data_IF_356750074942
#
_entry.id   IF_356750074942
#
_cell.length_a   1.000
_cell.length_b   1.000
_cell.length_c   1.000
_cell.angle_alpha   90.00
_cell.angle_beta   90.00
_cell.angle_gamma   90.00
#
_symmetry.space_group_name_H-M   'P 1'
#
loop_
_entity.id
_entity.type
_entity.pdbx_description
1 polymer ?
#
# COMPACT_ATOMS: atom_id res chain seq x y z
N UNK A 1 -8.88 -9.96 21.15
CA UNK A 1 -9.20 -11.32 19.97
C UNK A 1 -8.72 -11.37 18.82
N UNK A 2 -8.12 -12.76 18.46
CA UNK A 2 -7.29 -12.83 17.15
C UNK A 2 -7.97 -14.02 16.84
N UNK A 3 -8.95 -14.03 16.06
CA UNK A 3 -9.87 -15.59 15.19
C UNK A 3 -8.66 -15.78 14.47
N UNK A 4 -8.58 -17.25 13.91
CA UNK A 4 -7.95 -18.70 14.32
C UNK A 4 -6.90 -18.08 12.69
N UNK A 5 -6.70 -17.48 12.40
CA UNK A 5 -6.23 -17.25 10.82
C UNK A 5 -4.71 -17.09 10.59
N UNK A 6 -4.41 -16.26 12.10
CA UNK A 6 -2.61 -15.77 12.50
C UNK A 6 -1.81 -15.37 10.79
N UNK A 7 -2.99 -14.72 10.37
CA UNK A 7 -2.74 -13.72 8.77
C UNK A 7 -1.27 -13.32 8.85
N UNK A 8 -1.57 -12.17 10.24
CA UNK A 8 0.19 -11.86 10.70
C UNK A 8 1.47 -12.68 10.77
N UNK A 9 1.15 -13.89 11.11
CA UNK A 9 2.29 -14.96 10.54
C UNK A 9 2.64 -15.65 9.55
N UNK A 10 1.68 -15.50 8.66
CA UNK A 10 2.05 -16.06 6.95
C UNK A 10 3.26 -15.70 6.09
N UNK A 11 4.01 -15.99 6.18
CA UNK A 11 4.82 -15.92 5.06
C UNK A 11 4.22 -14.95 4.01
N UNK A 12 4.98 -14.24 3.42
CA UNK A 12 4.82 -13.48 2.10
C UNK A 12 5.48 -13.55 1.00
N UNK A 13 6.75 -15.02 0.83
CA UNK A 13 6.97 -15.36 0.09
C UNK A 13 5.85 -16.35 -1.02
N UNK A 14 5.38 -16.90 -0.04
CA UNK A 14 4.24 -18.12 -0.84
C UNK A 14 3.02 -17.53 -1.04
N UNK A 15 2.85 -17.75 -2.42
CA UNK A 15 1.90 -16.43 -3.57
C UNK A 15 0.40 -16.94 -2.57
N UNK A 16 -0.19 -18.42 -2.24
CA UNK A 16 -1.06 -18.54 -1.91
C UNK A 16 -1.41 -18.04 -1.14
N UNK A 17 -0.60 -17.31 0.39
CA UNK A 17 -0.57 -16.70 1.25
C UNK A 17 -0.72 -14.92 0.85
N UNK A 18 0.02 -14.66 0.31
CA UNK A 18 -0.85 -13.79 -0.02
C UNK A 18 -1.92 -13.06 -0.47
N UNK A 19 -2.65 -13.81 -1.51
CA UNK A 19 -3.87 -13.80 -1.90
C UNK A 19 -4.99 -13.70 -1.39
N UNK A 20 -4.58 -14.43 0.13
CA UNK A 20 -5.65 -14.59 0.81
C UNK A 20 -5.39 -13.97 2.04
N UNK A 21 -4.32 -13.21 2.21
CA UNK A 21 -4.09 -11.64 2.92
C UNK A 21 -4.58 -10.39 2.51
N UNK A 22 -4.46 -10.96 0.78
CA UNK A 22 -5.09 -9.56 -0.19
C UNK A 22 -6.43 -9.68 -0.19
N UNK A 23 -7.13 -10.83 -0.04
CA UNK A 23 -8.69 -10.86 0.04
C UNK A 23 -9.34 -10.41 1.10
N UNK A 24 -8.57 -10.73 2.42
CA UNK A 24 -8.90 -10.48 3.88
C UNK A 24 -8.84 -8.80 4.08
N UNK A 25 -7.53 -8.20 3.29
CA UNK A 25 -7.52 -6.78 3.75
C UNK A 25 -8.73 -6.21 2.50
N UNK A 26 -9.08 -6.34 1.54
CA UNK A 26 -9.81 -5.79 0.50
C UNK A 26 -11.17 -5.45 0.93
N UNK A 27 -11.83 -6.70 1.69
CA UNK A 27 -12.78 -6.81 2.91
C UNK A 27 -12.74 -5.74 3.71
N UNK A 28 -11.95 -5.19 4.24
CA UNK A 28 -11.65 -4.35 4.95
C UNK A 28 -11.82 -3.14 4.93
N UNK A 29 -10.95 -2.69 3.31
CA UNK A 29 -10.61 -1.57 2.87
C UNK A 29 -11.65 -0.32 3.25
N UNK A 30 -13.14 -0.16 3.39
CA UNK A 30 -13.82 0.66 3.32
C UNK A 30 -13.76 1.15 5.28
N UNK A 31 -13.14 -0.03 6.00
CA UNK A 31 -13.74 0.15 7.50
C UNK A 31 -12.39 0.84 8.04
N UNK A 32 -10.91 0.14 7.05
CA UNK A 32 -9.86 0.84 7.47
C UNK A 32 -9.66 2.14 6.69
N UNK A 33 -10.19 2.78 6.13
CA UNK A 33 -10.48 3.88 4.77
C UNK A 33 -9.07 5.20 5.47
N UNK A 34 -9.02 5.67 6.56
CA UNK A 34 -8.44 6.23 7.00
C UNK A 34 -7.29 5.98 8.11
N UNK A 35 -7.11 4.55 8.07
CA UNK A 35 -6.14 3.69 8.87
C UNK A 35 -4.47 3.68 8.25
N UNK A 36 -3.84 4.59 8.48
CA UNK A 36 -2.22 4.89 8.03
C UNK A 36 -1.14 3.13 8.27
N UNK A 37 -1.59 2.33 9.12
CA UNK A 37 -1.11 0.95 9.65
C UNK A 37 -2.10 0.12 8.58
N UNK A 38 -3.09 0.58 8.28
CA UNK A 38 -3.72 -0.61 6.93
C UNK A 38 -3.24 -0.43 5.72
N UNK A 39 -3.39 0.73 5.43
CA UNK A 39 -2.35 1.05 4.37
C UNK A 39 -1.07 1.14 4.10
N UNK A 40 -0.17 1.25 5.28
CA UNK A 40 1.16 1.00 5.02
C UNK A 40 1.35 -0.74 4.82
N UNK A 41 0.16 -1.85 5.68
CA UNK A 41 0.62 -3.29 5.71
C UNK A 41 -0.04 -3.66 4.29
N UNK A 42 -0.94 -3.02 3.45
CA UNK A 42 -2.02 -3.49 2.26
C UNK A 42 -0.26 -2.98 1.27
N UNK A 43 0.16 -1.83 1.37
CA UNK A 43 1.18 -1.39 0.58
C UNK A 43 2.54 -2.72 0.28
N UNK A 44 2.89 -2.87 1.64
CA UNK A 44 3.78 -4.04 1.65
C UNK A 44 3.42 -5.22 0.95
N UNK A 45 2.07 -5.75 0.92
CA UNK A 45 1.58 -7.20 0.48
C UNK A 45 1.36 -6.68 -0.81
N UNK A 46 0.88 -5.76 -1.88
CA UNK A 46 0.63 -5.26 -2.76
C UNK A 46 1.83 -5.31 -3.77
N UNK A 47 2.56 -4.76 -2.71
CA UNK A 47 4.30 -4.63 -3.69
C UNK A 47 4.74 -5.91 -4.23
N UNK A 48 4.54 -6.84 -3.63
CA UNK A 48 5.27 -8.30 -3.91
C UNK A 48 4.69 -8.34 -5.64
N UNK A 49 3.35 -8.27 -5.90
CA UNK A 49 2.74 -8.47 -7.20
C UNK A 49 2.97 -6.84 -8.34
N UNK A 50 3.48 -5.91 -7.62
CA UNK A 50 3.74 -4.43 -8.06
C UNK A 50 3.36 -4.37 -9.79
N UNK A 51 4.31 -5.62 -10.63
CA UNK A 51 4.04 -5.07 -11.94
C UNK A 51 2.60 -5.64 -12.12
N UNK A 52 2.02 -6.07 -11.67
CA UNK A 52 0.72 -6.59 -12.35
C UNK A 52 -0.50 -6.23 -12.03
N UNK A 53 -0.34 -4.75 -10.75
CA UNK A 53 -1.39 -4.76 -9.62
C UNK A 53 -1.70 -3.46 -9.78
N UNK A 54 -2.52 -3.23 -10.34
CA UNK A 54 -3.26 -1.66 -10.04
C UNK A 54 -3.47 -1.47 -8.58
N UNK A 55 -3.78 -2.29 -7.57
CA UNK A 55 -3.97 -1.72 -6.09
C UNK A 55 -2.35 -1.25 -5.69
N UNK A 56 -1.81 -1.54 -6.08
CA UNK A 56 -0.51 -0.96 -5.24
C UNK A 56 -0.52 0.21 -5.58
N UNK A 57 -0.55 1.05 -6.53
CA UNK A 57 -0.71 2.52 -6.89
C UNK A 57 -1.74 3.21 -5.99
N UNK A 58 -3.22 2.69 -5.52
CA UNK A 58 -3.90 2.64 -4.88
C UNK A 58 -4.04 2.71 -3.15
N UNK A 59 -3.05 2.06 -3.18
CA UNK A 59 -2.53 1.86 -1.84
C UNK A 59 -1.27 2.58 -1.55
N UNK A 60 -0.67 3.11 -2.46
CA UNK A 60 0.64 3.91 -2.38
C UNK A 60 0.18 5.45 -2.47
N UNK A 61 -0.85 5.35 -2.89
CA UNK A 61 -1.45 7.23 -2.95
C UNK A 61 -2.25 7.39 -1.95
N UNK A 62 -2.98 6.22 -1.24
CA UNK A 62 -3.89 6.57 0.04
C UNK A 62 -3.23 6.58 1.24
N UNK A 63 -1.68 6.08 1.39
CA UNK A 63 -0.77 5.99 2.46
C UNK A 63 -0.07 7.49 2.16
N UNK A 64 0.18 7.90 1.14
CA UNK A 64 0.72 8.99 1.02
C UNK A 64 0.27 9.88 0.96
N UNK A 65 -0.93 10.31 0.91
CA UNK A 65 -2.14 11.36 1.24
C UNK A 65 -2.35 11.35 2.97
N UNK A 66 -2.70 10.37 3.33
CA UNK A 66 -2.91 10.04 5.14
C UNK A 66 -1.34 10.56 5.76
N UNK A 67 -0.54 10.45 4.69
CA UNK A 67 0.84 10.45 5.71
C UNK A 67 1.20 12.35 5.83
N UNK A 68 0.52 13.02 4.93
CA UNK A 68 1.16 14.17 4.23
C UNK A 68 1.70 14.84 5.53
N UNK A 69 0.91 14.75 6.87
CA UNK A 69 1.48 15.53 8.44
C UNK A 69 2.67 14.32 9.00
N UNK A 70 3.33 13.61 8.53
CA UNK A 70 4.07 12.74 9.40
C UNK A 70 5.28 13.10 8.53
N UNK A 71 5.93 13.76 8.60
CA UNK A 71 7.20 14.66 7.90
C UNK A 71 8.49 13.32 7.28
N UNK A 72 8.45 12.51 8.31
CA UNK A 72 9.39 11.17 7.90
C UNK A 72 8.86 10.60 7.30
N UNK A 73 7.88 9.48 7.80
CA UNK A 73 6.95 8.78 6.52
C UNK A 73 7.09 9.38 5.23
N UNK A 74 6.28 10.39 5.16
CA UNK A 74 5.90 10.79 3.65
C UNK A 74 7.57 11.53 2.87
N UNK A 75 8.65 11.99 3.49
CA UNK A 75 9.99 11.93 3.11
C UNK A 75 10.01 10.40 2.42
N UNK A 76 10.08 9.60 2.98
CA UNK A 76 10.11 7.88 2.72
C UNK A 76 9.77 7.37 1.45
N UNK A 77 8.06 7.73 1.90
CA UNK A 77 7.31 7.95 0.30
C UNK A 77 7.88 8.33 -1.20
N UNK A 78 8.14 9.84 -0.42
CA UNK A 78 8.35 10.62 -1.69
C UNK A 78 9.90 10.04 -2.41
N UNK A 79 11.05 9.76 -1.34
CA UNK A 79 12.10 8.79 -2.27
C UNK A 79 11.59 7.15 -3.04
N UNK A 80 10.77 6.61 -2.57
CA UNK A 80 10.37 5.43 -2.80
C UNK A 80 9.49 5.66 -3.94
N UNK A 81 8.62 6.83 -4.29
CA UNK A 81 8.15 7.57 -5.71
C UNK A 81 8.79 7.31 -6.48
N UNK A 82 10.32 8.20 -6.32
CA UNK A 82 11.33 8.90 -7.12
C UNK A 82 11.83 7.38 -7.82
N UNK A 83 12.51 6.76 -6.37
CA UNK A 83 12.92 5.17 -6.89
C UNK A 83 12.25 4.49 -8.54
N UNK A 84 10.57 4.30 -7.53
CA UNK A 84 9.79 3.82 -8.85
C UNK A 84 8.93 4.46 -9.71
N UNK A 85 9.59 5.04 -10.51
CA UNK A 85 9.00 6.17 -11.18
C UNK A 85 8.56 5.21 -12.12
N UNK A 86 9.25 4.76 -12.87
CA UNK A 86 8.17 4.39 -13.95
C UNK A 86 7.61 2.82 -13.75
N UNK A 87 7.14 2.68 -12.20
CA UNK A 87 6.68 1.57 -12.02
C UNK A 87 4.81 2.78 -11.81
N UNK A 88 4.82 3.50 -11.97
CA UNK A 88 3.60 4.25 -11.61
C UNK A 88 2.78 4.86 -12.87
N UNK A 89 1.85 4.43 -13.36
CA UNK A 89 0.60 5.09 -14.12
C UNK A 89 1.07 6.96 -14.27
N UNK A 90 0.93 7.08 -15.63
CA UNK A 90 0.93 8.78 -15.60
C UNK A 90 0.00 9.38 -15.30
N UNK A 91 -1.05 8.90 -14.96
CA UNK A 91 -2.15 9.43 -14.37
C UNK A 91 -2.00 9.32 -12.64
N UNK A 92 -1.30 8.41 -12.13
CA UNK A 92 -1.39 8.84 -10.87
C UNK A 92 0.31 9.34 -10.38
N UNK A 93 1.37 8.94 -11.38
CA UNK A 93 2.16 10.08 -10.75
C UNK A 93 1.66 11.61 -10.92
N UNK A 94 0.96 12.47 -11.80
CA UNK A 94 0.09 13.23 -11.81
C UNK A 94 -0.41 13.91 -10.34
N UNK A 95 -0.96 12.70 -9.98
CA UNK A 95 -1.85 13.07 -8.97
C UNK A 95 -0.67 13.05 -7.38
N UNK A 96 0.22 12.17 -7.51
CA UNK A 96 1.73 12.22 -6.39
C UNK A 96 2.29 13.74 -6.77
N UNK A 97 2.52 13.88 -7.75
CA UNK A 97 3.28 15.47 -7.89
C UNK A 97 2.52 16.59 -7.81
N UNK A 98 1.11 16.61 -8.10
CA UNK A 98 0.50 17.87 -7.17
C UNK A 98 0.21 17.81 -5.49
N UNK A 99 0.77 16.72 -5.22
CA UNK A 99 0.54 16.69 -3.90
C UNK A 99 1.70 16.33 -3.11
N UNK A 100 2.97 16.72 -3.66
CA UNK A 100 4.45 16.71 -3.31
C UNK A 100 5.00 17.77 -2.32
N UNK A 101 4.26 18.75 -1.96
CA UNK A 101 4.59 19.49 -1.70
C UNK A 101 4.45 18.87 0.04
#
# INVERSE_FOLDING_TARGET
MKFPNYLEKKSLLNGTNRNELISFLNKNTNKNLLNINFWNKKLIVDSYDKEKNNEFEKSFINLFMLTKNNKQKNLDLKKYFILNFNLFSEKNKKVILDNYN
#
